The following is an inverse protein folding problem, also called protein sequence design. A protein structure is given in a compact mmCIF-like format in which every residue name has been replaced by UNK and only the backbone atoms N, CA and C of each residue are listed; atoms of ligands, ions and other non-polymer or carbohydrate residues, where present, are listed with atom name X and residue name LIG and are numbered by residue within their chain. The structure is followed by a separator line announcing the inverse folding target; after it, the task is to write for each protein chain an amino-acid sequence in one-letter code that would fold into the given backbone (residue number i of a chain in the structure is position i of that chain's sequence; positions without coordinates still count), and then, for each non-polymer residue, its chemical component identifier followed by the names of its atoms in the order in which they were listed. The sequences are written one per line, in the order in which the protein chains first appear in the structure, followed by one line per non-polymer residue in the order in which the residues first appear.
data_IF_042017022675
#
_entry.id   IF_042017022675
#
_cell.length_a   1.000
_cell.length_b   1.000
_cell.length_c   1.000
_cell.angle_alpha   90.00
_cell.angle_beta   90.00
_cell.angle_gamma   90.00
#
_symmetry.space_group_name_H-M   'P 1'
#
loop_
_entity.id
_entity.type
_entity.pdbx_description
1 polymer ?
#
# COMPACT_ATOMS: atom_id res chain seq x y z
N UNK A 1 -12.41 -8.76 44.69
CA UNK A 1 -12.56 -9.99 43.58
C UNK A 1 -11.78 -9.12 42.61
N UNK A 2 -10.57 -9.90 42.36
CA UNK A 2 -9.60 -9.90 40.81
C UNK A 2 -10.27 -9.62 39.63
N UNK A 3 -10.38 -8.87 38.99
CA UNK A 3 -10.53 -8.90 37.13
C UNK A 3 -9.52 -9.42 36.56
N UNK A 4 -8.80 -10.77 36.58
CA UNK A 4 -7.52 -10.98 36.18
C UNK A 4 -7.85 -11.70 34.46
N UNK A 5 -9.48 -11.45 34.62
CA UNK A 5 -9.93 -12.38 32.74
C UNK A 5 -10.33 -11.04 31.69
N UNK A 6 -9.68 -9.87 32.16
CA UNK A 6 -10.47 -9.14 31.25
C UNK A 6 -9.00 -9.25 29.90
N UNK A 7 -8.15 -9.62 29.90
CA UNK A 7 -6.84 -8.76 29.25
C UNK A 7 -6.34 -9.91 27.92
N UNK A 8 -7.12 -11.28 28.25
CA UNK A 8 -6.41 -12.61 27.63
C UNK A 8 -7.70 -12.76 26.18
N UNK A 9 -8.81 -12.54 26.66
CA UNK A 9 -10.01 -12.63 25.34
C UNK A 9 -9.64 -11.44 24.24
N UNK A 10 -9.44 -10.69 24.78
CA UNK A 10 -9.24 -9.28 23.64
C UNK A 10 -7.88 -9.94 22.44
N UNK A 11 -6.66 -9.91 23.53
CA UNK A 11 -6.16 -10.10 22.39
C UNK A 11 -6.21 -11.63 21.43
N UNK A 12 -6.64 -12.69 22.52
CA UNK A 12 -7.13 -14.16 21.10
C UNK A 12 -8.11 -13.83 19.91
N UNK A 13 -8.74 -12.49 20.39
CA UNK A 13 -9.47 -12.54 19.17
C UNK A 13 -9.01 -11.70 17.94
N UNK A 14 -8.07 -10.66 18.17
CA UNK A 14 -7.19 -9.65 17.27
C UNK A 14 -6.21 -10.51 16.48
N UNK A 15 -5.70 -11.48 16.93
CA UNK A 15 -4.43 -12.75 16.89
C UNK A 15 -5.18 -13.54 15.58
N UNK A 16 -6.34 -14.05 16.23
CA UNK A 16 -6.98 -14.69 15.09
C UNK A 16 -7.20 -14.28 13.45
N UNK A 17 -7.07 -14.72 12.58
CA UNK A 17 -7.71 -14.29 11.50
C UNK A 17 -7.43 -13.40 10.28
N UNK A 18 -7.13 -11.84 10.47
CA UNK A 18 -6.73 -10.81 10.27
C UNK A 18 -6.05 -11.15 9.03
N UNK A 19 -4.57 -12.52 9.33
CA UNK A 19 -3.79 -12.47 7.51
C UNK A 19 -3.30 -13.26 7.86
N UNK A 20 -4.34 -14.88 8.28
CA UNK A 20 -4.05 -16.21 8.11
C UNK A 20 -4.53 -16.72 6.86
N UNK A 21 -5.44 -16.24 6.16
CA UNK A 21 -5.84 -16.53 4.80
C UNK A 21 -4.93 -15.94 3.44
N UNK A 22 -3.73 -14.88 4.17
CA UNK A 22 -3.37 -14.32 2.91
C UNK A 22 -1.64 -15.58 2.86
N UNK A 23 -1.38 -15.97 4.02
CA UNK A 23 -0.42 -16.78 3.97
C UNK A 23 -0.43 -18.41 4.11
N UNK A 24 -1.49 -18.98 4.58
CA UNK A 24 -1.52 -20.28 4.65
C UNK A 24 -2.32 -20.96 3.13
N UNK A 25 -3.55 -20.10 2.47
CA UNK A 25 -3.63 -20.77 1.23
C UNK A 25 -2.73 -20.95 -0.11
N UNK A 26 -1.63 -20.49 0.22
CA UNK A 26 -0.49 -20.13 -0.83
C UNK A 26 0.71 -20.46 -0.78
N UNK A 27 0.47 -20.74 0.88
CA UNK A 27 1.96 -21.36 1.56
C UNK A 27 2.90 -22.65 0.26
N UNK A 28 1.62 -23.11 0.60
CA UNK A 28 1.70 -24.89 0.33
C UNK A 28 2.09 -24.97 -1.18
N UNK A 29 1.38 -24.02 -2.08
CA UNK A 29 1.87 -23.77 -3.61
C UNK A 29 2.52 -23.00 -4.23
N UNK A 30 3.16 -22.13 -3.55
CA UNK A 30 4.48 -21.36 -3.43
C UNK A 30 5.79 -22.73 -3.13
N UNK A 31 5.31 -23.63 -2.22
CA UNK A 31 6.93 -24.48 -2.49
C UNK A 31 6.56 -25.41 -3.18
N UNK A 32 5.05 -25.47 -3.85
CA UNK A 32 5.39 -27.21 -5.15
C UNK A 32 4.90 -26.27 -6.22
N UNK A 33 5.77 -24.74 -6.82
CA UNK A 33 5.49 -23.71 -7.51
C UNK A 33 6.90 -24.70 -8.78
N UNK A 34 6.47 -25.68 -9.46
CA UNK A 34 6.98 -26.49 -10.33
C UNK A 34 6.34 -25.53 -11.43
N UNK A 35 7.58 -24.31 -12.09
CA UNK A 35 6.87 -23.79 -12.84
C UNK A 35 6.73 -24.13 -14.34
N UNK A 36 5.76 -25.37 -14.51
CA UNK A 36 4.89 -26.09 -15.16
C UNK A 36 3.94 -24.89 -16.13
N UNK A 37 3.35 -24.41 -15.37
CA UNK A 37 1.88 -23.16 -16.02
C UNK A 37 2.83 -21.86 -16.35
N UNK A 38 3.11 -21.47 -17.35
CA UNK A 38 3.49 -20.00 -17.26
C UNK A 38 2.06 -18.91 -17.46
N UNK A 39 2.28 -18.45 -16.30
CA UNK A 39 1.33 -17.17 -16.17
C UNK A 39 0.89 -16.39 -17.61
N UNK A 40 -0.31 -16.28 -17.50
CA UNK A 40 -0.93 -15.35 -18.63
C UNK A 40 -1.28 -14.10 -18.51
N UNK A 41 -1.11 -12.99 -19.06
CA UNK A 41 -1.56 -11.47 -18.92
C UNK A 41 -3.44 -11.96 -18.29
N UNK A 42 -4.55 -12.62 -18.76
CA UNK A 42 -5.45 -12.77 -18.78
C UNK A 42 -5.25 -13.19 -17.18
N UNK A 43 -4.47 -15.04 -16.86
CA UNK A 43 -4.59 -15.26 -15.25
C UNK A 43 -3.99 -14.15 -14.52
N UNK A 44 -3.68 -13.24 -15.05
CA UNK A 44 -2.81 -12.68 -14.14
C UNK A 44 -4.17 -10.96 -13.47
N UNK A 45 -4.91 -10.77 -14.59
CA UNK A 45 -5.57 -10.12 -14.51
C UNK A 45 -7.03 -10.52 -13.72
N UNK A 46 -7.02 -11.69 -13.64
CA UNK A 46 -8.76 -12.54 -13.10
C UNK A 46 -8.35 -12.87 -11.76
N UNK A 47 -6.56 -13.27 -11.34
CA UNK A 47 -6.27 -13.30 -9.97
C UNK A 47 -6.13 -12.01 -9.64
N UNK A 48 -5.93 -10.91 -9.58
CA UNK A 48 -6.15 -9.50 -9.22
C UNK A 48 -7.59 -9.24 -8.69
N UNK A 49 -8.40 -9.47 -9.50
CA UNK A 49 -10.06 -8.78 -9.79
C UNK A 49 -10.01 -10.06 -8.12
N UNK A 50 -9.79 -11.77 -8.21
CA UNK A 50 -10.28 -12.51 -7.01
C UNK A 50 -9.07 -11.38 -5.72
N UNK A 51 -8.50 -11.33 -5.94
CA UNK A 51 -7.99 -10.46 -4.86
C UNK A 51 -8.01 -9.30 -4.08
N UNK A 52 -8.54 -8.56 -5.43
CA UNK A 52 -9.54 -7.38 -4.85
C UNK A 52 -11.17 -7.54 -4.03
N UNK A 53 -11.75 -8.31 -4.74
CA UNK A 53 -12.87 -9.38 -4.20
C UNK A 53 -12.62 -9.65 -2.41
N UNK A 54 -11.53 -10.28 -2.40
CA UNK A 54 -11.25 -11.16 -1.44
C UNK A 54 -10.98 -10.12 0.02
N UNK A 55 -10.06 -9.30 -0.96
CA UNK A 55 -9.88 -8.02 0.44
C UNK A 55 -11.04 -6.92 0.58
N UNK A 56 -11.92 -7.02 -0.20
CA UNK A 56 -12.83 -6.15 0.16
C UNK A 56 -13.95 -6.86 1.43
N UNK A 57 -14.33 -8.27 0.62
CA UNK A 57 -15.26 -9.20 1.85
C UNK A 57 -14.18 -9.90 3.04
N UNK A 58 -12.91 -10.04 3.22
CA UNK A 58 -11.94 -9.68 4.37
C UNK A 58 -11.89 -8.42 5.25
N UNK A 59 -12.85 -7.56 5.80
CA UNK A 59 -12.36 -6.66 6.55
C UNK A 59 -11.52 -7.36 7.90
N UNK A 60 -10.61 -6.33 8.30
CA UNK A 60 -9.67 -6.19 9.60
C UNK A 60 -10.33 -5.88 10.56
N UNK A 61 -10.75 -6.99 11.14
CA UNK A 61 -11.31 -6.86 12.73
C UNK A 61 -10.10 -6.14 13.55
N UNK A 62 -10.64 -5.52 14.47
CA UNK A 62 -10.16 -4.36 15.86
C UNK A 62 -11.11 -4.40 16.89
N UNK A 63 -9.92 -3.73 17.70
CA UNK A 63 -10.82 -4.01 19.08
C UNK A 63 -10.92 -2.38 19.02
N UNK A 64 -11.80 -1.56 19.55
CA UNK A 64 -11.87 0.02 19.89
C UNK A 64 -12.22 0.12 21.26
N UNK A 65 -11.84 0.25 21.73
CA UNK A 65 -12.24 0.68 23.36
C UNK A 65 -13.05 2.49 23.50
N UNK A 66 -14.11 2.43 24.36
CA UNK A 66 -15.14 3.48 24.66
C UNK A 66 -15.24 3.78 26.04
N UNK A 67 -14.50 4.64 26.61
CA UNK A 67 -14.71 5.03 28.14
C UNK A 67 -15.71 6.03 28.39
N UNK A 68 -16.44 5.61 29.15
CA UNK A 68 -17.93 6.79 29.35
C UNK A 68 -18.30 6.48 31.21
N UNK A 69 -17.80 7.07 31.68
CA UNK A 69 -18.26 7.64 33.12
C UNK A 69 -17.39 6.24 34.30
N UNK A 70 -16.06 6.62 33.56
CA UNK A 70 -15.41 5.20 34.49
C UNK A 70 -15.34 3.89 33.94
N UNK A 71 -16.38 3.20 32.63
CA UNK A 71 -16.93 2.27 32.49
C UNK A 71 -16.11 2.27 30.96
N UNK A 72 -14.83 1.23 30.76
CA UNK A 72 -14.55 0.72 29.59
C UNK A 72 -15.22 -0.42 29.13
N UNK A 73 -16.02 -0.01 27.64
CA UNK A 73 -16.59 -0.97 26.95
C UNK A 73 -15.36 -1.32 25.62
N UNK A 74 -15.19 -2.64 25.35
CA UNK A 74 -14.91 -2.84 23.73
C UNK A 74 -15.51 -3.61 22.98
N UNK A 75 -15.39 -2.79 21.79
CA UNK A 75 -16.16 -2.98 20.55
C UNK A 75 -15.41 -3.59 19.45
N UNK A 76 -15.91 -4.93 18.85
CA UNK A 76 -15.51 -4.99 17.80
C UNK A 76 -15.89 -4.29 16.28
N UNK A 77 -14.90 -3.65 15.77
CA UNK A 77 -15.24 -3.07 14.53
C UNK A 77 -14.18 -3.63 13.73
N UNK A 78 -15.37 -3.46 11.84
CA UNK A 78 -14.43 -3.70 10.64
C UNK A 78 -13.93 -2.68 10.26
N UNK A 79 -13.02 -3.03 10.11
CA UNK A 79 -11.72 -1.78 9.04
C UNK A 79 -11.52 -2.43 7.14
N UNK A 80 -11.72 -0.81 6.41
CA UNK A 80 -11.64 -1.93 5.48
C UNK A 80 -10.16 -2.28 5.34
N UNK A 81 -10.05 -3.26 4.51
CA UNK A 81 -8.80 -3.68 3.75
C UNK A 81 -8.45 -3.23 2.86
N UNK A 82 -7.16 -2.43 3.35
CA UNK A 82 -5.97 -1.54 1.87
C UNK A 82 -5.83 -2.37 1.18
N UNK A 83 -5.95 -2.65 -0.03
CA UNK A 83 -5.49 -2.80 -1.20
C UNK A 83 -4.10 -2.59 -1.65
N UNK A 84 -2.81 -3.63 -1.53
CA UNK A 84 -1.10 -3.24 -1.66
C UNK A 84 -0.72 -4.25 -2.69
N UNK A 85 0.23 -3.92 -3.48
CA UNK A 85 0.50 -4.84 -4.19
C UNK A 85 1.69 -6.03 -3.75
N UNK A 86 2.12 -5.70 -2.71
CA UNK A 86 2.31 -6.78 -1.94
C UNK A 86 1.42 -7.84 -1.43
N UNK A 87 0.30 -7.17 -1.04
CA UNK A 87 -1.06 -8.63 -0.47
C UNK A 87 -1.09 -8.85 -2.12
N UNK A 88 -1.34 -8.57 -3.25
CA UNK A 88 -1.40 -8.78 -4.40
C UNK A 88 -0.63 -10.24 -4.45
N UNK A 89 0.99 -9.72 -4.59
CA UNK A 89 2.43 -10.88 -4.30
C UNK A 89 1.83 -12.44 -3.80
N UNK A 90 1.44 -11.81 -2.26
CA UNK A 90 1.25 -13.02 -1.17
C UNK A 90 0.12 -13.86 -2.24
N UNK A 91 -1.02 -12.80 -1.84
CA UNK A 91 -2.48 -13.64 -2.70
C UNK A 91 -2.36 -14.65 -3.96
N UNK A 92 -1.45 -14.28 -4.88
CA UNK A 92 -0.78 -15.22 -5.80
C UNK A 92 0.24 -15.92 -5.53
N UNK A 93 1.22 -16.24 -4.66
CA UNK A 93 2.32 -16.82 -4.70
C UNK A 93 3.13 -16.69 -5.13
N UNK A 94 3.47 -15.52 -5.57
CA UNK A 94 4.41 -15.28 -6.56
C UNK A 94 5.67 -14.47 -5.93
N UNK A 95 6.74 -14.23 -6.87
CA UNK A 95 7.94 -13.30 -6.31
C UNK A 95 7.69 -12.35 -6.43
N UNK A 96 8.58 -11.44 -6.18
CA UNK A 96 8.52 -9.82 -6.55
C UNK A 96 9.30 -9.99 -7.53
N UNK A 97 10.49 -10.92 -8.02
CA UNK A 97 11.04 -10.67 -9.80
C UNK A 97 10.28 -11.00 -10.76
N UNK A 98 8.99 -12.14 -10.36
CA UNK A 98 7.95 -11.96 -11.49
C UNK A 98 6.98 -10.65 -11.58
N UNK A 99 6.48 -10.15 -10.63
CA UNK A 99 6.00 -8.91 -10.57
C UNK A 99 6.90 -7.99 -11.72
N UNK A 100 7.90 -8.06 -11.14
CA UNK A 100 8.96 -7.03 -12.23
C UNK A 100 9.18 -7.62 -13.18
N UNK A 101 8.97 -8.44 -13.93
CA UNK A 101 9.25 -9.28 -15.40
C UNK A 101 7.57 -9.22 -15.73
N UNK A 102 6.74 -9.23 -15.25
CA UNK A 102 5.45 -9.13 -15.87
C UNK A 102 5.33 -7.28 -16.12
N UNK A 103 6.18 -6.61 -15.34
CA UNK A 103 6.06 -4.77 -16.00
C UNK A 103 6.76 -4.63 -17.05
N UNK A 104 7.65 -5.69 -17.11
CA UNK A 104 8.79 -5.37 -18.17
C UNK A 104 7.92 -6.19 -19.79
N UNK A 105 6.97 -7.09 -19.82
CA UNK A 105 7.03 -7.74 -20.55
C UNK A 105 5.29 -7.28 -21.07
N UNK A 106 5.43 -7.27 -22.99
CA UNK A 106 4.11 -6.96 -23.15
C UNK A 106 2.86 -7.55 -23.07
N UNK A 107 1.22 -6.63 -23.05
CA UNK A 107 0.29 -7.88 -22.78
C UNK A 107 0.58 -7.71 -21.12
N UNK A 108 1.33 -7.83 -20.15
CA UNK A 108 2.00 -8.17 -18.67
C UNK A 108 1.77 -6.64 -18.34
N UNK A 109 2.04 -5.39 -18.61
CA UNK A 109 2.67 -3.91 -18.53
C UNK A 109 0.81 -3.33 -17.99
N UNK A 110 0.56 -4.02 -19.16
CA UNK A 110 -0.98 -3.03 -19.42
C UNK A 110 -1.58 -4.06 -17.80
N UNK A 111 -1.74 -4.99 -17.53
CA UNK A 111 -2.32 -5.45 -16.47
C UNK A 111 -2.02 -5.10 -15.17
N UNK A 112 -1.02 -4.61 -14.93
CA UNK A 112 0.14 -4.24 -13.87
C UNK A 112 -0.39 -2.67 -13.99
N UNK A 113 -0.32 -2.02 -14.81
CA UNK A 113 -0.68 -0.72 -14.57
C UNK A 113 -2.11 -0.95 -14.20
N UNK A 114 -3.09 -1.19 -14.77
CA UNK A 114 -4.24 -1.24 -14.50
C UNK A 114 -4.14 -2.02 -12.97
N UNK A 115 -3.79 -2.98 -12.24
CA UNK A 115 -3.50 -3.24 -11.07
C UNK A 115 -3.09 -2.34 -9.67
N UNK A 116 -2.06 -0.98 -10.71
CA UNK A 116 -1.96 -0.29 -9.53
C UNK A 116 -2.81 1.06 -10.31
N UNK A 117 -3.22 1.06 -10.64
CA UNK A 117 -4.42 2.40 -10.44
C UNK A 117 -5.70 2.05 -9.65
N UNK A 118 -5.77 0.44 -9.62
CA UNK A 118 -7.16 0.32 -8.83
C UNK A 118 -6.61 0.51 -7.73
N UNK A 119 -5.17 0.15 -7.14
CA UNK A 119 -5.03 -0.12 -5.95
C UNK A 119 -4.52 1.38 -5.38
N UNK A 120 -4.20 2.13 -6.37
CA UNK A 120 -4.00 3.82 -5.63
C UNK A 120 -5.66 4.26 -6.22
N UNK A 121 -6.14 3.81 -6.79
CA UNK A 121 -7.95 4.84 -6.16
C UNK A 121 -8.39 4.13 -5.53
N UNK A 122 -8.52 3.06 -4.68
CA UNK A 122 -8.78 2.76 -3.44
C UNK A 122 -8.64 3.35 -2.58
N UNK A 123 -6.89 2.93 -2.18
CA UNK A 123 -6.37 4.22 -1.31
C UNK A 123 -6.53 5.27 -1.38
N UNK A 124 -7.32 6.06 -2.04
CA UNK A 124 -7.52 7.73 -2.49
C UNK A 124 -8.71 7.88 -1.99
N UNK A 125 -9.55 6.58 -1.97
CA UNK A 125 -11.09 7.01 -2.24
C UNK A 125 -11.47 6.66 -0.09
N UNK A 126 -10.54 5.49 0.09
CA UNK A 126 -10.69 5.03 1.43
C UNK A 126 -9.79 6.35 2.03
N UNK A 127 -8.97 7.35 1.68
CA UNK A 127 -8.43 8.56 2.36
C UNK A 127 -9.21 9.62 2.71
N UNK A 128 -9.59 9.72 1.39
CA UNK A 128 -10.79 10.90 1.42
C UNK A 128 -12.01 10.32 1.85
N UNK A 129 -12.69 9.36 2.51
CA UNK A 129 -13.54 9.45 3.20
C UNK A 129 -13.60 8.65 4.89
N UNK A 130 -11.70 9.10 4.88
CA UNK A 130 -11.47 9.65 6.32
C UNK A 130 -11.25 7.65 7.39
N UNK A 131 -11.24 7.17 6.30
CA UNK A 131 -11.52 5.31 6.75
C UNK A 131 -10.04 5.10 6.81
N UNK A 132 -9.08 5.52 6.44
CA UNK A 132 -7.40 5.70 6.54
C UNK A 132 -7.37 6.66 6.83
N UNK A 133 -5.91 6.68 7.08
CA UNK A 133 -5.09 7.71 7.59
C UNK A 133 -4.73 8.74 5.75
N UNK A 134 -5.08 9.64 5.58
CA UNK A 134 -4.88 10.45 4.56
C UNK A 134 -2.96 10.84 4.78
N UNK A 135 -2.12 10.93 5.66
CA UNK A 135 -1.21 11.52 5.41
C UNK A 135 -0.02 10.48 5.03
N UNK A 136 -1.11 9.67 5.60
CA UNK A 136 -0.46 8.20 4.97
C UNK A 136 0.09 7.95 3.65
N UNK A 137 -1.40 7.88 3.07
CA UNK A 137 -1.46 7.59 1.99
C UNK A 137 -0.92 8.88 0.86
N UNK A 138 -0.91 10.01 1.29
CA UNK A 138 -0.10 10.95 0.49
C UNK A 138 1.30 10.52 0.09
N UNK A 139 1.73 10.32 1.67
CA UNK A 139 3.37 9.57 1.59
C UNK A 139 3.59 8.26 0.60
N UNK A 140 2.51 7.07 0.58
CA UNK A 140 2.45 5.89 -0.09
C UNK A 140 2.10 6.04 -1.49
N UNK A 141 1.52 6.93 -1.90
CA UNK A 141 1.21 7.33 -3.52
C UNK A 141 2.20 8.23 -4.09
N UNK A 142 2.79 8.87 -3.23
CA UNK A 142 4.05 10.24 -3.69
C UNK A 142 3.47 11.45 -3.98
N UNK A 143 2.43 12.00 -3.54
CA UNK A 143 1.78 12.74 -3.46
C UNK A 143 2.48 14.17 -2.70
N UNK A 144 3.25 13.82 -1.37
CA UNK A 144 4.27 14.38 -0.48
C UNK A 144 5.37 14.63 -0.66
N UNK A 145 5.45 14.31 -2.17
CA UNK A 145 7.28 14.05 -2.48
C UNK A 145 7.31 15.90 -2.47
N UNK A 146 8.11 16.53 -1.35
CA UNK A 146 8.82 17.50 -1.93
C UNK A 146 9.14 18.22 -3.46
N UNK A 147 8.67 18.79 -3.99
CA UNK A 147 9.47 18.91 -5.85
C UNK A 147 10.99 18.91 -5.21
N UNK A 148 11.75 18.43 -5.49
CA UNK A 148 12.68 18.38 -5.46
C UNK A 148 13.40 19.63 -6.41
N UNK A 149 13.31 20.32 -5.56
CA UNK A 149 14.03 21.96 -6.33
C UNK A 149 15.18 21.44 -6.71
N UNK A 150 15.56 21.81 -7.98
CA UNK A 150 16.70 21.26 -8.47
C UNK A 150 17.83 22.48 -8.29
N UNK A 151 18.40 22.50 -7.36
CA UNK A 151 19.19 23.66 -6.82
C UNK A 151 20.25 23.89 -7.67
N UNK A 152 20.77 23.36 -8.74
CA UNK A 152 22.03 23.46 -9.85
C UNK A 152 21.56 24.74 -10.73
N UNK A 153 20.12 24.79 -10.78
CA UNK A 153 19.63 26.02 -11.84
C UNK A 153 19.72 27.34 -11.03
N UNK A 154 19.09 27.21 -9.59
CA UNK A 154 19.90 28.60 -8.68
C UNK A 154 20.84 29.06 -8.89
N UNK A 155 21.91 28.02 -8.82
CA UNK A 155 23.87 28.46 -9.18
C UNK A 155 23.90 29.30 -10.08
N UNK A 156 23.36 28.31 -11.52
CA UNK A 156 23.70 28.99 -12.69
C UNK A 156 23.38 30.88 -13.06
N UNK A 157 21.60 30.98 -11.88
CA UNK A 157 21.15 32.14 -12.04
C UNK A 157 21.73 33.06 -11.79
N UNK A 158 22.34 33.32 -10.47
CA UNK A 158 23.26 33.49 -9.93
C UNK A 158 24.88 33.77 -10.29
N UNK A 159 25.29 33.04 -10.99
CA UNK A 159 26.95 33.29 -11.61
C UNK A 159 26.80 34.40 -12.53
N UNK A 160 24.63 34.07 -13.20
CA UNK A 160 24.59 34.73 -14.85
C UNK A 160 24.34 36.47 -14.34
N UNK A 161 23.84 36.64 -12.72
CA UNK A 161 23.74 37.67 -12.41
C UNK A 161 25.11 38.37 -11.71
N UNK A 162 26.06 37.80 -11.63
CA UNK A 162 27.30 38.29 -11.03
C UNK A 162 28.01 38.69 -12.33
N UNK A 163 27.96 38.00 -13.27
CA UNK A 163 28.65 37.88 -14.80
C UNK A 163 27.80 39.69 -15.00
N UNK A 164 27.00 39.49 -15.64
CA UNK A 164 26.17 40.96 -15.98
C UNK A 164 26.65 41.78 -14.91
N UNK A 165 26.56 42.33 -13.76
CA UNK A 165 26.87 43.18 -12.61
C UNK A 165 28.31 43.62 -12.70
N UNK A 166 28.99 42.70 -13.22
CA UNK A 166 30.06 42.65 -13.48
C UNK A 166 30.71 43.87 -14.63
N UNK A 167 29.95 42.92 -15.46
CA UNK A 167 30.22 43.61 -17.45
C UNK A 167 29.73 44.65 -16.96
N UNK A 168 28.80 45.44 -16.17
CA UNK A 168 28.39 46.81 -16.14
C UNK A 168 29.69 47.64 -15.82
N UNK A 169 29.83 47.48 -14.48
CA UNK A 169 30.63 47.95 -13.83
C UNK A 169 32.19 48.22 -14.43
N UNK A 170 32.54 47.52 -15.40
CA UNK A 170 33.85 47.96 -16.02
C UNK A 170 33.50 48.49 -16.95
N UNK A 171 32.25 49.21 -17.35
CA UNK A 171 32.32 50.22 -18.61
C UNK A 171 32.08 51.54 -18.03
N UNK A 172 31.92 52.00 -16.25
CA UNK A 172 31.96 53.10 -15.85
C UNK A 172 33.16 53.55 -15.37
#
# INVERSE_FOLDING_TARGET
MKDENFTSHANEKVRIGNFKELYNKKYGDIANLNHRHPMTPETVFNLAVKYFSWAEDQAIKAIETASFQGIVTENLVHKPRVFTLNGFQLYCGVTSGAIQSWRASPGFSEVMEFIDSVIIEQKYQLAASNLINAGFVGKDIGIDKAAEVNVSNVVNDTQTIEDAVKSVLDKI
#
